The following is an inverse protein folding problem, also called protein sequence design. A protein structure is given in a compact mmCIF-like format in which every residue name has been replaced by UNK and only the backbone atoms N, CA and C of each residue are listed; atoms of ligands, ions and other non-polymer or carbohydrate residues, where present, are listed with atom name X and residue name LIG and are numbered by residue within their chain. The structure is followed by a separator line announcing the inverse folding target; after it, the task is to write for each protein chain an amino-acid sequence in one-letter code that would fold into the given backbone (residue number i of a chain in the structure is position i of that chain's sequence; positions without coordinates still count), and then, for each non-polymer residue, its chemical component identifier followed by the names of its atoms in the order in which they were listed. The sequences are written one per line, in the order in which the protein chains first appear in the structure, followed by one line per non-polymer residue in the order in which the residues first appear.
data_IF_149557136090
#
_entry.id   IF_149557136090
#
_cell.length_a   1.000
_cell.length_b   1.000
_cell.length_c   1.000
_cell.angle_alpha   90.00
_cell.angle_beta   90.00
_cell.angle_gamma   90.00
#
_symmetry.space_group_name_H-M   'P 1'
#
loop_
_entity.id
_entity.type
_entity.pdbx_description
1 polymer ?
#
# COMPACT_ATOMS: atom_id res chain seq x y z
N UNK A 1 33.79 68.82 -43.11
CA UNK A 1 33.23 69.27 -41.73
C UNK A 1 32.95 67.57 -41.17
N UNK A 2 32.87 67.30 -40.26
CA UNK A 2 32.66 67.81 -38.63
C UNK A 2 32.46 66.50 -37.98
N UNK A 3 32.44 66.26 -36.74
CA UNK A 3 32.98 67.11 -35.50
C UNK A 3 33.16 66.05 -34.92
N UNK A 4 34.06 66.42 -33.57
CA UNK A 4 34.57 65.70 -32.37
C UNK A 4 33.43 65.78 -31.11
N UNK A 5 33.10 65.33 -30.22
CA UNK A 5 32.40 65.57 -28.99
C UNK A 5 32.94 64.25 -28.42
N UNK A 6 33.54 64.70 -27.55
CA UNK A 6 34.51 63.91 -25.99
C UNK A 6 32.87 63.91 -24.62
N UNK A 7 33.49 63.48 -23.75
CA UNK A 7 32.82 63.06 -22.37
C UNK A 7 32.33 61.64 -22.29
N UNK A 8 32.06 61.19 -20.90
CA UNK A 8 33.10 61.06 -19.92
C UNK A 8 32.88 59.86 -18.80
N UNK A 9 33.69 59.37 -17.82
CA UNK A 9 33.73 57.92 -17.61
C UNK A 9 32.40 57.90 -16.69
N UNK A 10 32.08 56.94 -16.25
CA UNK A 10 31.52 56.16 -15.19
C UNK A 10 32.15 54.62 -15.36
N UNK A 11 33.27 53.95 -14.31
CA UNK A 11 33.28 52.45 -14.21
C UNK A 11 32.17 52.37 -12.64
N UNK A 12 32.00 51.15 -13.01
CA UNK A 12 30.29 50.89 -11.40
C UNK A 12 30.74 49.42 -11.68
N UNK A 13 31.75 48.70 -11.12
CA UNK A 13 31.57 47.01 -10.55
C UNK A 13 30.69 46.75 -9.85
N UNK A 14 29.40 45.67 -10.99
CA UNK A 14 28.75 45.21 -10.35
C UNK A 14 29.13 43.89 -10.25
N UNK A 15 29.60 42.94 -8.65
CA UNK A 15 29.24 41.60 -8.74
C UNK A 15 28.27 40.72 -9.67
N UNK A 16 28.36 40.09 -10.55
CA UNK A 16 27.60 39.07 -11.16
C UNK A 16 27.69 38.18 -10.83
N UNK A 17 27.02 37.51 -9.79
CA UNK A 17 26.47 36.65 -8.98
C UNK A 17 26.00 35.73 -10.01
N UNK A 18 26.49 34.92 -10.51
CA UNK A 18 25.80 33.70 -11.58
C UNK A 18 25.66 32.96 -10.49
N UNK A 19 24.26 32.72 -10.21
CA UNK A 19 23.25 31.78 -9.62
C UNK A 19 23.01 30.95 -10.59
N UNK A 20 23.92 29.68 -10.74
CA UNK A 20 23.57 28.03 -11.48
C UNK A 20 22.57 27.55 -10.03
N UNK A 21 21.24 27.80 -11.01
CA UNK A 21 19.77 27.23 -10.73
C UNK A 21 20.12 25.78 -11.35
N UNK A 22 20.77 24.71 -10.77
CA UNK A 22 20.82 23.51 -11.01
C UNK A 22 19.24 22.59 -10.63
N UNK A 23 18.33 22.96 -11.77
CA UNK A 23 17.55 21.87 -11.58
C UNK A 23 17.64 20.61 -11.90
N UNK A 24 18.00 19.74 -10.99
CA UNK A 24 17.94 18.64 -11.18
C UNK A 24 16.01 17.77 -10.72
N UNK A 25 15.71 17.91 -12.33
CA UNK A 25 14.68 17.18 -12.40
C UNK A 25 15.08 15.71 -12.65
N UNK A 26 14.97 14.85 -11.20
CA UNK A 26 15.08 14.03 -11.34
C UNK A 26 14.20 13.25 -11.04
N UNK A 27 13.33 12.80 -12.62
CA UNK A 27 12.18 11.94 -12.59
C UNK A 27 12.70 10.12 -12.61
N UNK A 28 12.79 9.62 -11.27
CA UNK A 28 12.64 8.81 -11.30
C UNK A 28 11.84 7.32 -11.29
N UNK A 29 11.40 7.47 -13.21
CA UNK A 29 10.88 6.55 -13.40
C UNK A 29 11.14 5.38 -12.81
N UNK A 30 11.02 4.88 -11.59
CA UNK A 30 11.12 3.54 -11.24
C UNK A 30 9.99 2.17 -12.09
N UNK A 31 11.42 1.99 -13.66
CA UNK A 31 10.52 0.62 -13.89
C UNK A 31 11.15 -0.52 -12.99
N UNK A 32 9.88 -0.53 -12.16
CA UNK A 32 9.53 -2.10 -11.21
C UNK A 32 9.55 -2.97 -12.29
N UNK A 33 10.32 -3.61 -12.98
CA UNK A 33 10.30 -5.21 -13.61
C UNK A 33 9.19 -5.93 -12.47
N UNK A 34 8.06 -6.08 -12.78
CA UNK A 34 7.26 -6.69 -12.06
C UNK A 34 7.82 -8.16 -12.27
N UNK A 35 8.30 -8.81 -11.14
CA UNK A 35 8.57 -9.70 -11.28
C UNK A 35 6.97 -11.01 -10.72
N UNK A 36 6.11 -11.65 -11.93
CA UNK A 36 5.66 -11.99 -11.84
C UNK A 36 5.32 -13.38 -11.01
N UNK A 37 5.63 -13.84 -9.98
CA UNK A 37 5.03 -14.49 -9.11
C UNK A 37 3.76 -15.47 -9.18
N UNK A 38 4.13 -17.04 -9.37
CA UNK A 38 2.89 -17.31 -9.08
C UNK A 38 2.07 -17.89 -7.75
N UNK A 39 1.54 -18.33 -7.14
CA UNK A 39 1.00 -18.47 -6.22
C UNK A 39 1.50 -19.82 -5.48
N UNK A 40 2.18 -20.96 -6.22
CA UNK A 40 3.00 -22.04 -5.85
C UNK A 40 4.42 -21.44 -5.75
N UNK A 41 5.30 -20.50 -6.38
CA UNK A 41 6.74 -20.01 -6.06
C UNK A 41 6.38 -19.39 -4.62
N UNK A 42 5.22 -18.69 -4.26
CA UNK A 42 5.17 -18.19 -3.24
C UNK A 42 4.99 -18.60 -1.43
N UNK A 43 3.95 -19.97 -2.18
CA UNK A 43 3.64 -21.24 -0.95
C UNK A 43 5.52 -21.74 -0.72
N UNK A 44 5.91 -22.05 -1.52
CA UNK A 44 7.07 -22.59 -1.77
C UNK A 44 8.87 -22.26 -0.75
N UNK A 45 8.53 -20.34 -1.37
CA UNK A 45 9.11 -19.67 -0.35
C UNK A 45 9.05 -19.26 1.30
N UNK A 46 7.56 -19.53 1.21
CA UNK A 46 6.87 -18.90 2.91
C UNK A 46 7.50 -20.41 3.43
N UNK A 47 7.22 -22.09 2.67
CA UNK A 47 7.76 -23.08 3.43
C UNK A 47 9.30 -23.10 3.71
N UNK A 48 9.92 -22.86 3.01
CA UNK A 48 11.11 -22.90 2.98
C UNK A 48 12.13 -21.64 4.14
N UNK A 49 11.37 -20.51 4.06
CA UNK A 49 11.81 -19.65 4.89
C UNK A 49 11.98 -20.55 6.24
N UNK A 50 12.89 -20.00 7.22
CA UNK A 50 13.47 -19.84 8.31
C UNK A 50 12.32 -19.40 9.37
N UNK A 51 10.88 -19.43 9.82
CA UNK A 51 9.83 -18.68 10.59
C UNK A 51 9.12 -19.52 11.14
N UNK A 52 8.61 -19.33 12.19
CA UNK A 52 7.84 -19.69 13.46
C UNK A 52 6.84 -20.32 12.52
N UNK A 53 6.00 -21.65 12.51
CA UNK A 53 4.92 -22.33 12.35
C UNK A 53 3.73 -21.83 11.90
N UNK A 54 3.87 -21.03 13.03
CA UNK A 54 2.29 -20.11 13.06
C UNK A 54 2.52 -18.67 12.36
N UNK A 55 3.72 -18.49 11.99
CA UNK A 55 4.12 -16.90 11.22
C UNK A 55 3.31 -17.39 9.66
N UNK A 56 3.87 -18.90 9.21
CA UNK A 56 4.07 -19.22 8.15
C UNK A 56 2.82 -19.68 8.01
N UNK A 57 1.88 -20.08 8.85
CA UNK A 57 -0.23 -20.60 8.26
C UNK A 57 -0.79 -19.61 8.43
N UNK A 58 -0.44 -18.06 9.22
CA UNK A 58 -0.93 -17.00 9.12
C UNK A 58 -0.80 -16.41 7.69
N UNK A 59 0.32 -16.42 7.19
CA UNK A 59 1.18 -15.73 5.81
C UNK A 59 0.20 -16.97 4.94
N UNK A 60 0.26 -18.18 4.57
CA UNK A 60 -0.23 -19.25 3.62
C UNK A 60 -1.68 -19.16 3.99
N UNK A 61 -2.53 -18.56 4.96
CA UNK A 61 -3.75 -18.60 4.71
C UNK A 61 -4.13 -16.79 4.13
N UNK A 62 -3.10 -15.75 4.50
CA UNK A 62 -3.68 -14.26 3.44
C UNK A 62 -3.14 -14.97 2.26
N UNK A 63 -2.12 -15.56 1.90
CA UNK A 63 -1.86 -15.63 0.28
C UNK A 63 -3.01 -16.57 -0.46
N UNK A 64 -3.49 -17.38 0.46
CA UNK A 64 -5.06 -18.38 -0.35
C UNK A 64 -5.83 -17.37 -0.62
N UNK A 65 -6.05 -16.55 0.59
CA UNK A 65 -7.31 -15.98 0.33
C UNK A 65 -6.77 -14.68 -0.65
N UNK A 66 -6.23 -14.32 -0.96
CA UNK A 66 -5.69 -13.23 -2.37
C UNK A 66 -5.97 -14.48 -3.51
N UNK A 67 -4.76 -15.60 -3.65
CA UNK A 67 -5.10 -16.07 -4.34
C UNK A 67 -6.45 -16.87 -4.95
N UNK A 68 -7.02 -17.12 -4.18
CA UNK A 68 -8.61 -17.75 -4.44
C UNK A 68 -9.57 -16.49 -4.84
N UNK A 69 -9.32 -15.32 -4.53
CA UNK A 69 -9.74 -14.07 -5.34
C UNK A 69 -9.52 -13.75 -6.87
N UNK A 70 -8.08 -14.23 -7.51
CA UNK A 70 -7.77 -13.49 -8.47
C UNK A 70 -7.83 -14.88 -9.18
N UNK A 71 -7.37 -15.92 -8.66
CA UNK A 71 -8.30 -17.37 -9.02
C UNK A 71 -9.46 -17.26 -9.94
N UNK A 72 -10.76 -16.57 -9.26
CA UNK A 72 -12.31 -16.85 -9.73
C UNK A 72 -12.18 -15.23 -10.67
N UNK A 73 -11.37 -14.03 -10.85
CA UNK A 73 -11.61 -13.36 -11.26
C UNK A 73 -10.97 -13.09 -12.73
N UNK A 74 -10.12 -14.17 -12.89
CA UNK A 74 -9.64 -14.76 -13.88
C UNK A 74 -9.86 -16.02 -14.84
N UNK A 75 -10.99 -16.72 -13.63
CA UNK A 75 -11.84 -18.13 -14.44
C UNK A 75 -10.43 -19.44 -14.42
N UNK A 76 -9.23 -19.30 -13.28
CA UNK A 76 -8.09 -20.27 -13.48
C UNK A 76 -8.21 -20.28 -11.61
N UNK A 77 -8.05 -22.54 -11.85
CA UNK A 77 -7.61 -22.98 -10.49
C UNK A 77 -6.11 -21.76 -9.44
N UNK A 78 -6.84 -22.01 -8.52
CA UNK A 78 -5.62 -21.72 -7.82
C UNK A 78 -4.40 -21.84 -7.95
N UNK A 79 -3.98 -23.04 -8.29
CA UNK A 79 -2.65 -23.57 -8.41
C UNK A 79 -2.04 -22.80 -9.79
N UNK A 80 -2.68 -22.25 -10.60
CA UNK A 80 -2.34 -21.53 -11.70
C UNK A 80 -2.24 -19.81 -11.50
N UNK A 81 -2.83 -19.86 -10.88
CA UNK A 81 -2.60 -17.86 -10.34
C UNK A 81 -0.97 -17.67 -9.96
N UNK A 82 -1.11 -16.33 -11.11
CA UNK A 82 -0.49 -15.70 -11.06
C UNK A 82 -0.73 -14.52 -10.74
N UNK A 83 0.20 -13.84 -10.05
CA UNK A 83 -0.08 -12.32 -9.25
C UNK A 83 0.41 -11.44 -10.12
N UNK A 84 -0.58 -10.11 -10.53
CA UNK A 84 -0.21 -8.70 -11.20
C UNK A 84 0.11 -7.91 -9.75
N UNK A 85 -0.57 -7.55 -9.35
CA UNK A 85 -0.21 -6.41 -8.15
C UNK A 85 0.06 -6.83 -6.84
N UNK A 86 -0.13 -8.43 -6.39
CA UNK A 86 0.39 -9.24 -4.99
C UNK A 86 1.54 -9.90 -5.40
N UNK A 87 2.20 -9.92 -6.32
CA UNK A 87 3.34 -11.12 -6.76
C UNK A 87 4.94 -9.99 -6.23
N UNK A 88 4.52 -9.11 -6.33
CA UNK A 88 5.66 -8.07 -6.02
C UNK A 88 6.69 -8.39 -4.25
N UNK A 89 7.60 -8.13 -4.74
CA UNK A 89 8.12 -8.48 -3.02
C UNK A 89 7.60 -7.47 -2.18
N UNK A 90 7.49 -6.18 -2.46
CA UNK A 90 6.64 -5.56 -1.32
C UNK A 90 6.16 -6.17 -0.68
N UNK A 91 4.54 -6.51 -1.41
CA UNK A 91 3.82 -7.67 -0.71
C UNK A 91 3.78 -8.58 -0.30
N UNK A 92 4.45 -9.41 -0.26
CA UNK A 92 4.94 -10.50 -0.06
C UNK A 92 6.07 -9.46 1.75
N UNK A 93 6.75 -9.24 1.67
CA UNK A 93 7.35 -8.78 2.97
C UNK A 93 6.16 -8.64 3.38
N UNK A 94 5.03 -7.39 3.09
CA UNK A 94 4.07 -6.52 4.00
C UNK A 94 3.44 -7.60 4.74
N UNK A 95 2.86 -8.86 4.38
CA UNK A 95 2.18 -9.69 4.62
C UNK A 95 2.62 -10.88 5.72
N UNK A 96 3.92 -11.17 5.34
CA UNK A 96 5.10 -11.78 5.95
C UNK A 96 5.38 -11.20 7.57
N UNK A 97 5.49 -9.89 6.97
CA UNK A 97 5.94 -8.73 8.15
C UNK A 97 4.58 -8.67 9.15
N UNK A 98 3.66 -8.42 8.78
CA UNK A 98 1.76 -8.42 9.25
C UNK A 98 2.04 -9.63 9.90
N UNK A 99 2.09 -11.20 10.00
CA UNK A 99 1.72 -12.01 10.31
C UNK A 99 3.37 -11.84 11.30
N UNK A 100 4.53 -11.94 11.21
CA UNK A 100 5.42 -12.22 12.42
C UNK A 100 5.23 -10.88 13.32
N UNK A 101 4.47 -9.30 12.71
CA UNK A 101 4.16 -8.49 13.79
C UNK A 101 3.40 -9.16 14.92
N UNK A 102 2.01 -9.64 14.39
CA UNK A 102 0.93 -10.22 15.66
C UNK A 102 1.17 -11.40 16.00
N UNK A 103 2.49 -12.24 15.92
CA UNK A 103 2.40 -13.23 16.26
C UNK A 103 3.41 -12.85 17.85
N UNK A 104 4.36 -11.74 16.93
CA UNK A 104 5.54 -11.26 17.90
C UNK A 104 5.01 -10.20 19.28
N UNK A 105 3.74 -9.73 19.24
CA UNK A 105 3.12 -8.96 19.94
C UNK A 105 1.82 -9.39 20.97
N UNK A 106 2.10 -11.06 20.72
CA UNK A 106 1.00 -11.92 21.17
C UNK A 106 -0.38 -11.29 21.22
N UNK A 107 -0.64 -11.27 20.08
CA UNK A 107 -2.13 -10.97 20.09
C UNK A 107 -3.44 -12.15 20.08
N UNK A 108 -4.06 -11.94 20.80
CA UNK A 108 -5.18 -13.35 21.27
C UNK A 108 -6.13 -13.32 20.00
N UNK A 109 -6.56 -12.03 20.12
CA UNK A 109 -7.70 -11.51 19.31
C UNK A 109 -7.71 -10.36 18.59
N UNK A 110 -8.23 -10.09 17.25
CA UNK A 110 -8.05 -9.02 16.53
C UNK A 110 -9.33 -8.50 16.40
N UNK A 111 -9.97 -7.58 16.07
CA UNK A 111 -10.97 -6.97 16.14
C UNK A 111 -10.77 -5.71 14.99
N UNK A 112 -11.76 -5.13 13.68
CA UNK A 112 -11.89 -4.41 13.10
C UNK A 112 -12.92 -3.58 12.91
N UNK A 113 -12.84 -2.03 12.97
CA UNK A 113 -14.00 -1.23 11.97
C UNK A 113 -14.19 -2.15 10.53
N UNK A 114 -15.28 -1.73 10.58
CA UNK A 114 -15.98 -1.98 9.12
C UNK A 114 -14.67 -0.86 8.11
N UNK A 115 -14.81 -1.35 6.86
CA UNK A 115 -13.70 -1.93 6.21
C UNK A 115 -13.74 -0.34 5.08
N UNK A 116 -13.05 0.54 5.11
CA UNK A 116 -12.88 1.97 4.47
C UNK A 116 -12.35 1.26 2.93
N UNK A 117 -13.39 1.16 1.63
CA UNK A 117 -12.92 1.10 0.18
C UNK A 117 -12.39 2.33 -0.48
N UNK A 118 -13.02 3.60 -0.16
CA UNK A 118 -12.90 4.40 -0.92
C UNK A 118 -14.03 4.39 -1.99
N UNK A 119 -13.68 5.82 -2.77
CA UNK A 119 -14.84 5.57 -4.33
C UNK A 119 -13.89 5.77 -5.55
N UNK A 120 -14.98 6.11 -6.62
CA UNK A 120 -14.15 6.31 -7.82
C UNK A 120 -13.56 5.17 -9.15
N UNK A 121 -12.46 5.75 -9.39
CA UNK A 121 -11.84 4.41 -10.42
C UNK A 121 -10.51 4.72 -10.70
N UNK A 122 -9.59 3.62 -10.35
CA UNK A 122 -8.47 3.22 -10.79
C UNK A 122 -7.69 2.96 -12.22
N UNK A 123 -6.75 3.08 -12.17
CA UNK A 123 -6.33 2.13 -13.74
C UNK A 123 -5.25 1.28 -12.62
N UNK A 124 -5.58 -0.06 -13.64
CA UNK A 124 -4.80 -1.24 -12.82
C UNK A 124 -3.99 -2.04 -14.30
N UNK A 125 -3.07 -3.23 -14.08
CA UNK A 125 -2.50 -3.70 -15.27
C UNK A 125 -3.91 -4.27 -16.47
N UNK A 126 -5.35 -4.10 -15.71
CA UNK A 126 -6.52 -4.74 -16.33
C UNK A 126 -7.54 -3.82 -17.24
N UNK A 127 -6.52 -2.25 -17.03
CA UNK A 127 -7.50 -1.33 -17.12
C UNK A 127 -8.05 -0.31 -16.31
N UNK A 128 -8.98 0.40 -17.13
CA UNK A 128 -9.75 1.05 -15.78
C UNK A 128 -10.79 0.83 -15.07
N UNK A 129 -10.51 0.25 -13.78
CA UNK A 129 -12.15 -0.73 -12.74
C UNK A 129 -12.42 0.34 -12.06
N UNK A 130 -13.91 0.62 -11.08
CA UNK A 130 -14.25 0.91 -10.23
C UNK A 130 -13.48 0.41 -9.18
N UNK A 131 -13.03 1.45 -8.28
CA UNK A 131 -13.25 1.30 -6.68
C UNK A 131 -14.42 0.56 -5.91
N UNK A 132 -14.33 -0.46 -4.86
CA UNK A 132 -13.02 -1.43 -4.62
C UNK A 132 -12.61 -2.16 -5.93
N UNK A 133 -11.26 -2.39 -6.28
CA UNK A 133 -11.09 -3.15 -7.11
C UNK A 133 -11.24 -4.50 -7.08
N UNK A 134 -11.51 -5.49 -8.22
CA UNK A 134 -11.93 -6.36 -8.05
C UNK A 134 -12.03 -7.75 -7.16
N UNK A 135 -10.25 -7.37 -7.31
CA UNK A 135 -9.57 -8.99 -6.29
C UNK A 135 -9.88 -7.98 -4.78
N UNK A 136 -10.20 -6.96 -4.35
CA UNK A 136 -10.61 -6.48 -3.28
C UNK A 136 -12.07 -6.60 -2.67
N UNK A 137 -12.39 -6.47 -3.50
CA UNK A 137 -14.03 -6.77 -3.67
C UNK A 137 -14.91 -7.99 -3.44
N UNK A 138 -13.78 -8.70 -3.81
CA UNK A 138 -13.67 -10.61 -3.58
C UNK A 138 -13.50 -10.82 -2.53
N UNK A 139 -11.96 -10.79 -2.02
CA UNK A 139 -12.01 -11.08 -0.92
C UNK A 139 -12.54 -9.96 0.37
N UNK A 140 -13.23 -9.49 0.61
CA UNK A 140 -14.18 -8.66 1.55
C UNK A 140 -15.51 -8.96 1.36
N UNK A 141 -15.77 -10.02 0.68
CA UNK A 141 -17.59 -10.97 0.47
C UNK A 141 -17.17 -11.60 1.91
N UNK A 142 -18.30 -11.11 2.77
CA UNK A 142 -19.23 -11.06 4.10
C UNK A 142 -18.17 -10.81 4.96
N UNK A 143 -17.26 -9.42 4.67
CA UNK A 143 -16.89 -8.29 5.65
C UNK A 143 -17.57 -6.85 5.40
N UNK A 144 -17.46 -6.64 6.46
CA UNK A 144 -18.76 -5.09 6.39
C UNK A 144 -17.70 -4.00 5.71
N UNK A 145 -18.19 -3.36 4.89
CA UNK A 145 -17.84 -2.29 4.09
C UNK A 145 -18.22 -1.03 4.25
N UNK A 146 -17.59 0.15 4.85
CA UNK A 146 -17.69 1.48 5.37
C UNK A 146 -17.85 2.42 4.00
N UNK A 147 -19.04 3.30 3.92
CA UNK A 147 -18.91 3.68 2.84
C UNK A 147 -17.72 5.22 3.45
N UNK A 148 -17.30 5.57 2.28
CA UNK A 148 -16.29 6.62 2.05
C UNK A 148 -16.53 7.55 1.22
N UNK A 149 -16.20 9.09 1.54
CA UNK A 149 -16.67 9.94 0.22
C UNK A 149 -15.01 10.69 -0.54
N UNK A 150 -14.36 9.89 -0.15
CA UNK A 150 -12.82 9.56 -0.81
C UNK A 150 -12.66 9.15 -1.96
N UNK A 151 -12.14 9.96 -2.44
CA UNK A 151 -12.21 9.16 -4.06
C UNK A 151 -10.37 9.24 -4.47
N UNK A 152 -10.22 7.52 -3.81
CA UNK A 152 -9.28 6.93 -4.12
C UNK A 152 -9.31 5.67 -3.77
N UNK A 153 -8.63 4.58 -4.07
CA UNK A 153 -8.26 3.26 -3.92
C UNK A 153 -8.34 3.68 -2.17
N UNK A 154 -8.72 2.97 -0.79
CA UNK A 154 -8.29 3.02 0.77
C UNK A 154 -7.84 1.90 1.03
N UNK A 155 -8.45 1.04 0.30
CA UNK A 155 -8.32 -0.28 0.70
C UNK A 155 -7.30 -1.14 -0.38
N UNK A 156 -6.38 -1.59 -0.65
CA UNK A 156 -5.60 -2.62 -1.84
C UNK A 156 -5.81 -4.22 -1.17
N UNK A 157 -5.67 -4.38 -2.38
CA UNK A 157 -5.70 -6.07 -2.12
C UNK A 157 -5.38 -6.86 -0.95
N UNK A 158 -3.98 -6.06 -0.83
CA UNK A 158 -3.43 -6.89 0.76
C UNK A 158 -3.49 -6.54 1.80
N UNK A 159 -4.17 -4.91 1.87
CA UNK A 159 -4.66 -4.82 3.25
C UNK A 159 -6.09 -5.44 3.34
N UNK A 160 -6.93 -5.38 2.33
CA UNK A 160 -8.04 -5.78 2.52
C UNK A 160 -7.94 -7.55 2.88
N UNK A 161 -6.86 -8.51 2.69
CA UNK A 161 -6.40 -10.13 3.13
C UNK A 161 -6.01 -10.06 3.91
N UNK A 162 -5.09 -9.28 4.49
CA UNK A 162 -4.40 -9.12 5.67
C UNK A 162 -5.73 -8.95 7.23
N UNK A 163 -6.51 -7.89 6.91
CA UNK A 163 -7.65 -7.61 8.02
C UNK A 163 -8.72 -8.99 7.46
N UNK A 164 -9.22 -8.93 6.90
CA UNK A 164 -10.20 -10.60 6.47
C UNK A 164 -9.94 -11.59 6.92
N UNK A 165 -8.29 -11.98 7.27
CA UNK A 165 -7.84 -12.98 7.84
C UNK A 165 -7.46 -12.77 8.88
N UNK A 166 -7.10 -11.85 9.74
CA UNK A 166 -6.74 -11.87 11.05
C UNK A 166 -8.34 -10.90 11.67
N UNK A 167 -8.83 -10.39 11.07
CA UNK A 167 -9.87 -10.10 12.30
C UNK A 167 -11.30 -11.09 12.44
N UNK A 168 -11.55 -11.16 13.73
CA UNK A 168 -12.47 -11.68 14.16
C UNK A 168 -13.59 -11.64 14.09
N UNK A 169 -13.62 -10.13 14.33
CA UNK A 169 -15.04 -9.59 14.51
C UNK A 169 -15.11 -8.07 14.07
N UNK A 170 -15.84 -7.31 13.40
CA UNK A 170 -16.32 -6.45 12.68
C UNK A 170 -17.13 -5.61 13.83
N UNK A 171 -16.87 -4.44 13.95
CA UNK A 171 -17.64 -3.23 15.06
C UNK A 171 -16.78 -1.91 15.06
N UNK A 172 -17.68 -1.48 16.20
CA UNK A 172 -16.59 0.07 16.65
C UNK A 172 -16.08 -0.62 17.55
N UNK A 173 -14.79 0.30 17.87
CA UNK A 173 -13.84 0.00 18.98
C UNK A 173 -14.28 -0.06 19.96
N UNK A 174 -14.30 -1.33 20.61
CA UNK A 174 -14.85 -2.04 22.03
C UNK A 174 -14.69 -1.24 23.44
N UNK A 175 -15.13 -1.15 24.54
CA UNK A 175 -15.09 -1.10 25.62
C UNK A 175 -13.41 -1.94 26.48
N UNK A 176 -12.51 -1.01 26.30
CA UNK A 176 -11.47 -1.70 26.69
C UNK A 176 -10.42 -0.49 27.52
N UNK A 177 -9.65 -1.27 27.98
CA UNK A 177 -8.28 -0.24 28.88
C UNK A 177 -7.35 -0.34 27.72
N UNK A 178 -6.82 1.18 27.36
CA UNK A 178 -5.95 0.67 26.27
C UNK A 178 -4.42 1.49 26.73
N UNK A 179 -4.10 -0.01 26.20
CA UNK A 179 -2.29 -0.31 26.68
C UNK A 179 -0.84 0.49 25.79
N UNK A 180 -1.67 0.38 24.47
CA UNK A 180 -0.42 0.90 23.21
C UNK A 180 -1.54 1.45 22.02
N UNK A 181 -1.01 2.15 21.46
CA UNK A 181 -1.45 3.04 20.26
C UNK A 181 0.10 2.72 19.00
N UNK A 182 -0.11 2.40 17.60
CA UNK A 182 0.48 2.19 16.94
C UNK A 182 -0.38 3.09 15.39
N UNK A 183 0.52 4.16 14.96
CA UNK A 183 -0.23 4.30 13.21
C UNK A 183 0.95 4.08 12.42
N UNK A 184 0.38 3.52 11.42
CA UNK A 184 1.42 3.40 10.14
C UNK A 184 0.57 4.77 8.88
N UNK A 185 1.35 5.93 8.36
CA UNK A 185 1.46 6.68 7.59
C UNK A 185 1.56 5.68 5.86
N UNK A 186 0.18 5.87 5.08
CA UNK A 186 -0.07 5.64 3.23
C UNK A 186 0.80 7.02 3.12
N UNK A 187 1.49 7.25 1.74
CA UNK A 187 2.07 8.19 0.81
C UNK A 187 1.02 8.81 0.44
N UNK A 188 -0.30 8.80 0.33
CA UNK A 188 -1.03 9.59 -0.23
C UNK A 188 -1.62 10.56 0.67
N UNK A 189 -2.01 12.10 0.31
CA UNK A 189 -2.33 13.21 1.56
C UNK A 189 -4.03 13.40 1.24
N UNK A 190 -4.42 13.31 1.91
CA UNK A 190 -6.09 13.86 1.67
C UNK A 190 -6.06 15.12 2.18
N UNK A 191 -7.05 15.85 2.24
CA UNK A 191 -7.35 17.85 2.22
C UNK A 191 -8.05 17.68 3.76
N UNK A 192 -8.82 16.63 4.05
CA UNK A 192 -9.42 16.59 5.22
C UNK A 192 -9.33 15.29 5.97
N UNK A 193 -8.97 14.24 5.59
CA UNK A 193 -8.36 12.70 6.43
C UNK A 193 -7.01 12.42 6.36
N UNK A 194 -6.59 12.44 7.78
CA UNK A 194 -4.96 11.33 7.36
C UNK A 194 -5.35 10.18 7.12
N UNK A 195 -4.16 10.00 6.24
CA UNK A 195 -3.91 8.37 5.43
C UNK A 195 -3.35 7.82 6.38
N UNK A 196 -4.05 7.11 6.98
CA UNK A 196 -3.23 6.51 8.53
C UNK A 196 -3.94 5.28 8.87
N UNK A 197 -3.53 3.86 9.12
CA UNK A 197 -3.77 3.18 9.87
C UNK A 197 -3.71 3.41 11.24
N UNK A 198 -4.65 3.44 12.10
CA UNK A 198 -4.54 3.31 13.60
C UNK A 198 -4.31 1.48 14.39
N UNK A 199 -3.64 1.32 15.01
CA UNK A 199 -3.71 -0.06 15.78
C UNK A 199 -3.43 0.23 17.27
N UNK A 200 -4.69 -0.56 18.30
CA UNK A 200 -4.85 -0.11 19.39
C UNK A 200 -4.64 -1.41 20.52
N UNK A 201 -4.33 -1.44 20.78
CA UNK A 201 -3.94 -3.00 21.92
C UNK A 201 -4.13 -2.30 23.18
N UNK A 202 -5.18 -3.43 23.83
CA UNK A 202 -5.90 -3.10 25.16
C UNK A 202 -6.61 -4.97 25.98
N UNK A 203 -6.81 -4.26 27.10
CA UNK A 203 -7.75 -5.54 27.74
C UNK A 203 -9.11 -4.86 28.18
#
# INVERSE_FOLDING_TARGET
GDEHHHHEHSHSHGDEHHHHEHGHSHDHEHHHHHEHRSYKDIIQLIEAADLDNPVKETSLKIFKRIGEAEGLIHGIPLEKVHFHEVGAIDSIIDIIGAAILIHQLKIDVVKSSPIPVGTGRIHIDHGIYPVPAPATLEILKGVPIEKSDIRAELTTPTGAAIIAVLAEEFGPIPSMKVSSIGYGAGTKTFKQHPNVLRAIIGN
#
